data_IF_392707795504
#
_entry.id   IF_392707795504
#
_cell.length_a   1.000
_cell.length_b   1.000
_cell.length_c   1.000
_cell.angle_alpha   90.00
_cell.angle_beta   90.00
_cell.angle_gamma   90.00
#
_symmetry.space_group_name_H-M   'P 1'
#
loop_
_entity.id
_entity.type
_entity.pdbx_description
1 polymer ?
#
# COMPACT_ATOMS: atom_id res chain seq x y z
N UNK A 1 -36.27 -83.19 5.90
CA UNK A 1 -36.21 -83.58 4.66
C UNK A 1 -35.09 -82.66 4.30
N UNK A 2 -34.04 -83.26 3.72
CA UNK A 2 -33.04 -83.48 3.24
C UNK A 2 -31.97 -82.39 3.98
N UNK A 3 -30.78 -82.62 4.33
CA UNK A 3 -29.91 -83.53 3.57
C UNK A 3 -28.83 -82.10 2.54
N UNK A 4 -27.88 -82.62 2.43
CA UNK A 4 -26.26 -83.20 3.14
C UNK A 4 -24.96 -82.72 3.02
N UNK A 5 -24.80 -82.82 3.80
CA UNK A 5 -22.79 -83.20 3.63
C UNK A 5 -21.83 -82.04 3.06
N UNK A 6 -20.87 -81.87 4.04
CA UNK A 6 -19.62 -81.97 2.78
C UNK A 6 -18.85 -81.02 4.19
N UNK A 7 -17.55 -81.90 5.13
CA UNK A 7 -16.68 -82.42 5.18
C UNK A 7 -15.67 -81.31 5.32
N UNK A 8 -14.54 -81.51 5.97
CA UNK A 8 -13.52 -82.45 6.92
C UNK A 8 -13.33 -81.18 8.16
N UNK A 9 -13.21 -81.23 9.28
CA UNK A 9 -11.81 -82.08 10.54
C UNK A 9 -11.02 -81.32 9.71
N UNK A 10 -9.58 -80.82 10.93
CA UNK A 10 -8.97 -81.68 12.10
C UNK A 10 -8.21 -80.91 12.66
N UNK A 11 -8.88 -80.00 14.06
CA UNK A 11 -7.86 -80.20 15.01
C UNK A 11 -6.22 -79.44 15.51
N UNK A 12 -6.34 -79.03 16.17
CA UNK A 12 -4.97 -78.62 17.49
C UNK A 12 -3.39 -78.71 16.70
N UNK A 13 -2.73 -77.30 16.90
CA UNK A 13 -1.93 -77.49 18.14
C UNK A 13 -1.09 -76.12 18.42
N UNK A 14 -0.88 -75.60 18.98
CA UNK A 14 0.07 -74.75 19.36
C UNK A 14 1.32 -73.99 19.01
N UNK A 15 1.06 -72.56 19.40
CA UNK A 15 2.48 -71.51 19.53
C UNK A 15 2.52 -71.32 17.63
N UNK A 16 2.91 -69.77 17.53
CA UNK A 16 3.95 -68.90 18.02
C UNK A 16 3.85 -67.44 17.74
N UNK A 17 3.45 -66.24 18.78
CA UNK A 17 3.92 -65.17 19.04
C UNK A 17 4.68 -64.92 17.51
N UNK A 18 4.79 -64.59 17.14
CA UNK A 18 6.04 -64.05 15.49
C UNK A 18 5.12 -63.67 14.59
N UNK A 19 3.97 -61.92 15.00
CA UNK A 19 3.78 -61.52 13.85
C UNK A 19 3.09 -59.74 14.20
N UNK A 20 3.71 -59.84 15.20
CA UNK A 20 2.88 -58.08 15.60
C UNK A 20 4.42 -57.02 15.76
N UNK A 21 5.51 -57.99 15.58
CA UNK A 21 6.96 -57.17 15.59
C UNK A 21 7.24 -56.29 14.23
N UNK A 22 6.52 -57.67 12.80
CA UNK A 22 7.27 -57.20 11.89
C UNK A 22 6.71 -55.84 11.28
N UNK A 23 5.02 -55.79 11.76
CA UNK A 23 4.51 -54.59 10.95
C UNK A 23 4.92 -53.50 11.62
N UNK A 24 4.77 -53.13 13.06
CA UNK A 24 5.52 -51.84 14.08
C UNK A 24 7.50 -51.72 13.42
N UNK A 25 7.75 -52.70 13.05
CA UNK A 25 8.95 -52.49 12.55
C UNK A 25 9.10 -51.43 11.01
N UNK A 26 8.59 -52.00 10.07
CA UNK A 26 7.95 -51.52 8.95
C UNK A 26 7.38 -50.46 8.95
N UNK A 27 6.05 -50.17 9.87
CA UNK A 27 5.86 -48.99 10.06
C UNK A 27 6.83 -47.99 10.52
N UNK A 28 7.59 -47.94 11.68
CA UNK A 28 8.76 -47.35 12.07
C UNK A 28 10.12 -47.07 11.08
N UNK A 29 10.33 -47.91 10.25
CA UNK A 29 11.31 -48.12 9.29
C UNK A 29 10.85 -47.14 7.58
N UNK A 30 9.81 -47.34 7.74
CA UNK A 30 9.53 -46.08 6.56
C UNK A 30 9.20 -44.87 6.90
N UNK A 31 8.56 -44.66 8.12
CA UNK A 31 8.63 -43.21 9.00
C UNK A 31 9.95 -42.74 8.69
N UNK A 32 11.17 -43.27 9.61
CA UNK A 32 12.36 -43.34 9.31
C UNK A 32 13.08 -42.68 8.31
N UNK A 33 12.47 -43.77 7.02
CA UNK A 33 13.12 -43.39 5.75
C UNK A 33 13.10 -42.28 5.10
N UNK A 34 11.57 -41.59 5.37
CA UNK A 34 11.17 -40.61 5.05
C UNK A 34 11.58 -39.47 5.94
N UNK A 35 11.46 -39.57 6.87
CA UNK A 35 12.18 -38.61 8.12
C UNK A 35 13.57 -38.27 8.01
N UNK A 36 14.32 -39.21 7.26
CA UNK A 36 15.63 -38.66 6.72
C UNK A 36 15.82 -38.57 5.12
N UNK A 37 15.01 -39.15 4.31
CA UNK A 37 14.79 -38.21 3.06
C UNK A 37 14.42 -36.89 2.96
N UNK A 38 12.89 -36.53 4.18
CA UNK A 38 12.93 -35.41 4.43
C UNK A 38 13.49 -34.28 4.82
N UNK A 39 14.30 -34.64 6.14
CA UNK A 39 15.93 -34.27 6.45
C UNK A 39 16.61 -33.77 5.43
N UNK A 40 17.12 -35.10 4.41
CA UNK A 40 18.21 -34.62 3.39
C UNK A 40 17.15 -33.48 2.98
N UNK A 41 16.37 -33.54 1.95
CA UNK A 41 15.25 -32.05 1.61
C UNK A 41 15.94 -31.14 2.04
N UNK A 42 15.59 -30.89 3.22
CA UNK A 42 15.84 -30.02 4.22
C UNK A 42 17.20 -29.17 4.16
N UNK A 43 18.35 -30.57 4.66
CA UNK A 43 19.50 -29.87 4.54
C UNK A 43 20.13 -29.58 2.96
N UNK A 44 19.56 -30.09 1.76
CA UNK A 44 20.06 -29.44 0.15
C UNK A 44 18.96 -28.29 0.20
N UNK A 45 17.96 -28.24 0.52
CA UNK A 45 17.55 -26.32 0.78
C UNK A 45 18.09 -25.07 2.06
N UNK A 46 18.69 -26.05 2.41
CA UNK A 46 19.66 -25.24 3.49
C UNK A 46 20.76 -24.40 2.66
N UNK A 47 21.41 -25.87 2.58
CA UNK A 47 22.63 -25.50 1.70
C UNK A 47 22.44 -24.54 0.49
N UNK A 48 21.65 -24.92 -0.53
CA UNK A 48 21.07 -24.46 -1.39
C UNK A 48 20.75 -22.49 -1.16
N UNK A 49 20.19 -22.36 0.06
CA UNK A 49 19.85 -21.13 0.53
C UNK A 49 21.12 -20.41 0.72
N UNK A 50 21.73 -21.03 1.64
CA UNK A 50 23.45 -20.09 2.12
C UNK A 50 23.88 -20.22 0.55
N UNK A 51 24.08 -21.00 -0.71
CA UNK A 51 24.85 -20.54 -1.46
C UNK A 51 24.52 -19.19 -2.16
N UNK A 52 23.22 -19.48 -2.12
CA UNK A 52 22.26 -17.97 -2.75
C UNK A 52 22.45 -16.82 -1.48
N UNK A 53 22.60 -16.90 -0.51
CA UNK A 53 22.96 -15.65 -0.11
C UNK A 53 24.39 -15.41 0.17
N UNK A 54 25.11 -16.23 0.02
CA UNK A 54 27.03 -16.59 0.02
C UNK A 54 27.14 -15.79 -1.32
N UNK A 55 26.02 -16.37 -2.35
CA UNK A 55 26.36 -15.67 -3.94
C UNK A 55 25.82 -14.19 -4.01
N UNK A 56 25.34 -13.88 -3.25
CA UNK A 56 24.11 -12.27 -2.58
C UNK A 56 25.15 -11.61 -2.48
N UNK A 57 25.75 -11.98 -0.93
CA UNK A 57 26.54 -11.26 -0.30
C UNK A 57 27.96 -11.18 -0.79
N UNK A 58 28.23 -11.17 -2.21
CA UNK A 58 29.39 -11.63 -2.96
C UNK A 58 29.58 -10.47 -3.66
N UNK A 59 28.30 -10.81 -4.48
CA UNK A 59 27.71 -9.79 -5.46
C UNK A 59 27.71 -8.25 -4.96
N UNK A 60 27.68 -8.41 -3.60
CA UNK A 60 26.94 -7.01 -2.74
C UNK A 60 28.63 -6.35 -2.91
N UNK A 61 29.14 -6.96 -2.30
CA UNK A 61 30.66 -7.11 -2.08
C UNK A 61 31.30 -6.19 -3.67
N UNK A 62 30.82 -6.75 -4.53
CA UNK A 62 31.77 -6.69 -5.99
C UNK A 62 30.86 -5.32 -6.33
N UNK A 63 29.81 -4.95 -5.74
CA UNK A 63 29.03 -3.59 -6.27
C UNK A 63 29.46 -2.66 -6.26
N UNK A 64 29.93 -1.10 -6.62
CA UNK A 64 30.76 -0.24 -6.74
C UNK A 64 29.59 0.67 -5.75
N UNK A 65 30.25 0.57 -4.51
CA UNK A 65 29.57 1.57 -3.61
C UNK A 65 29.91 3.45 -3.81
N UNK A 66 28.94 3.60 -4.44
CA UNK A 66 28.22 4.80 -4.55
C UNK A 66 28.96 6.08 -3.48
N UNK A 67 29.36 7.28 -3.36
CA UNK A 67 29.66 8.03 -2.10
C UNK A 67 28.41 8.42 -1.58
N UNK A 68 28.10 8.59 0.00
CA UNK A 68 26.93 8.63 0.46
C UNK A 68 26.95 10.72 0.25
N UNK A 69 26.12 10.92 -0.40
CA UNK A 69 25.42 12.80 -0.92
C UNK A 69 24.24 13.23 0.00
N UNK A 70 24.50 14.19 1.07
CA UNK A 70 23.79 14.45 1.76
C UNK A 70 23.73 16.32 1.54
N UNK A 71 22.12 16.41 1.70
CA UNK A 71 22.12 17.83 1.62
C UNK A 71 20.64 18.54 2.36
N UNK A 72 20.57 19.66 2.66
CA UNK A 72 19.76 20.86 3.36
C UNK A 72 20.10 21.05 4.46
N UNK A 73 19.04 21.40 5.47
CA UNK A 73 19.05 22.24 6.84
C UNK A 73 18.26 22.01 7.33
N UNK A 74 18.57 21.81 8.79
CA UNK A 74 18.03 21.53 10.32
C UNK A 74 18.13 22.43 11.26
N UNK A 75 17.02 23.19 11.65
CA UNK A 75 17.58 23.72 13.20
C UNK A 75 18.04 23.28 14.07
N UNK A 76 19.03 24.09 14.68
CA UNK A 76 20.12 23.14 16.19
C UNK A 76 19.39 22.21 16.92
N UNK A 77 18.38 22.33 17.10
CA UNK A 77 17.57 21.56 18.27
C UNK A 77 17.26 20.58 17.29
N UNK A 78 16.55 20.02 16.24
CA UNK A 78 16.40 18.94 15.58
C UNK A 78 17.80 18.08 14.56
N UNK A 79 19.11 18.32 15.24
CA UNK A 79 19.93 17.88 14.99
C UNK A 79 19.66 16.40 14.88
N UNK A 80 19.23 15.44 15.85
CA UNK A 80 19.30 14.32 15.44
C UNK A 80 18.82 13.80 14.66
N UNK A 81 17.71 14.52 14.04
CA UNK A 81 17.02 13.94 13.02
C UNK A 81 17.68 13.93 11.68
N UNK A 82 18.55 15.02 11.67
CA UNK A 82 19.84 14.51 10.65
C UNK A 82 20.72 12.96 10.81
N UNK A 83 21.18 13.37 12.07
CA UNK A 83 21.91 12.41 12.19
C UNK A 83 21.65 10.66 11.99
N UNK A 84 20.25 10.75 12.18
CA UNK A 84 19.24 9.90 12.15
C UNK A 84 18.97 9.22 10.47
N UNK A 85 18.80 10.26 10.05
CA UNK A 85 18.54 10.62 8.44
C UNK A 85 19.54 9.66 7.51
N UNK A 86 21.27 10.15 8.52
CA UNK A 86 21.81 10.22 7.51
C UNK A 86 22.86 8.09 7.83
N UNK A 87 22.57 8.07 9.50
CA UNK A 87 22.69 6.83 9.91
C UNK A 87 21.28 5.88 9.04
N UNK A 88 20.21 5.85 8.32
CA UNK A 88 19.36 5.10 7.84
C UNK A 88 20.43 4.49 6.38
N UNK A 89 21.10 5.58 6.17
CA UNK A 89 21.92 5.16 4.88
C UNK A 89 23.22 3.92 5.20
N UNK A 90 23.91 4.94 6.12
CA UNK A 90 24.79 3.71 6.95
C UNK A 90 24.79 2.74 6.92
N UNK A 91 23.19 2.45 7.40
CA UNK A 91 23.43 0.88 8.41
C UNK A 91 22.27 0.07 6.78
N UNK A 92 22.24 0.95 5.62
CA UNK A 92 21.74 0.26 4.21
C UNK A 92 20.36 0.10 4.62
N UNK A 93 19.45 0.68 5.46
CA UNK A 93 18.30 0.69 5.43
C UNK A 93 18.00 2.14 3.99
N UNK A 94 18.86 2.81 3.94
CA UNK A 94 18.13 3.53 2.87
C UNK A 94 19.31 3.05 1.43
N UNK A 95 19.00 1.99 0.84
CA UNK A 95 19.32 1.73 -0.28
C UNK A 95 19.83 2.65 -1.46
N UNK A 96 18.68 3.72 -1.58
CA UNK A 96 18.51 4.50 -2.87
C UNK A 96 18.90 6.12 -2.77
N UNK A 97 17.64 6.89 -2.50
CA UNK A 97 17.73 8.02 -1.98
C UNK A 97 16.47 8.21 -1.46
N UNK A 98 16.03 9.57 -0.47
CA UNK A 98 15.03 9.46 0.15
C UNK A 98 15.41 11.42 0.69
N UNK A 99 14.37 12.06 0.99
CA UNK A 99 14.11 13.23 1.45
C UNK A 99 12.94 13.27 2.79
N UNK A 100 13.82 14.10 3.62
CA UNK A 100 12.63 14.18 4.84
C UNK A 100 12.43 15.52 5.15
N UNK A 101 11.18 16.03 5.74
CA UNK A 101 10.96 17.54 5.88
C UNK A 101 10.07 17.53 7.17
N UNK A 102 10.12 18.60 8.08
CA UNK A 102 9.33 18.35 9.51
C UNK A 102 9.14 19.86 9.65
N UNK A 103 7.58 20.37 10.18
CA UNK A 103 6.94 21.76 10.04
C UNK A 103 7.16 21.88 11.98
N UNK A 104 7.32 22.52 12.66
CA UNK A 104 6.83 22.82 14.55
C UNK A 104 6.34 24.03 14.29
N UNK A 105 5.19 24.11 14.40
CA UNK A 105 3.90 25.46 14.94
C UNK A 105 4.58 26.32 13.76
N UNK A 106 4.29 25.76 12.46
CA UNK A 106 4.21 26.59 11.13
C UNK A 106 5.73 26.39 10.58
N UNK A 107 6.48 26.26 11.46
CA UNK A 107 7.79 26.63 11.14
C UNK A 107 8.74 25.43 10.35
N UNK A 108 9.15 25.13 9.18
CA UNK A 108 10.09 24.49 9.00
C UNK A 108 11.69 24.61 9.90
N UNK A 109 11.52 22.91 10.21
CA UNK A 109 12.97 22.80 11.25
C UNK A 109 13.92 21.61 10.51
N UNK A 110 13.18 21.14 9.98
CA UNK A 110 13.73 20.22 9.23
C UNK A 110 13.90 19.95 7.59
N UNK A 111 14.57 19.64 7.11
CA UNK A 111 14.10 20.09 5.54
C UNK A 111 15.75 19.20 5.05
N UNK A 112 15.83 17.87 4.56
CA UNK A 112 16.55 17.24 4.36
C UNK A 112 16.66 15.86 3.08
N UNK A 113 17.67 15.63 2.54
CA UNK A 113 17.65 14.83 1.48
C UNK A 113 19.35 14.07 1.05
N UNK A 114 19.02 12.77 0.28
CA UNK A 114 20.34 12.30 0.57
C UNK A 114 20.46 10.96 -0.44
N UNK A 115 21.60 10.43 -0.97
CA UNK A 115 21.47 9.17 -1.81
C UNK A 115 21.14 9.88 -3.23
N UNK A 116 20.42 8.65 -3.79
CA UNK A 116 20.75 8.70 -5.39
C UNK A 116 18.72 8.88 -5.73
N UNK A 117 18.68 9.72 -6.80
CA UNK A 117 17.85 10.00 -7.50
C UNK A 117 17.59 9.36 -8.27
N UNK A 118 18.56 8.71 -9.05
CA UNK A 118 18.68 7.40 -10.22
C UNK A 118 20.36 6.62 -9.73
N UNK A 119 20.05 5.19 -8.94
CA UNK A 119 22.01 5.19 -8.21
C UNK A 119 22.30 4.31 -9.86
N UNK A 120 21.42 4.19 -10.53
CA UNK A 120 21.64 2.91 -11.78
C UNK A 120 22.36 3.56 -12.83
N UNK A 121 21.97 5.34 -12.93
CA UNK A 121 22.58 6.25 -13.65
C UNK A 121 23.47 7.38 -12.96
N UNK A 122 23.94 6.72 -11.66
CA UNK A 122 24.42 7.63 -10.44
C UNK A 122 24.31 9.03 -10.55
N UNK A 123 22.61 9.47 -10.67
CA UNK A 123 22.03 10.35 -10.38
C UNK A 123 22.06 11.07 -8.80
N UNK A 124 22.62 11.76 -8.11
CA UNK A 124 22.35 12.27 -6.80
C UNK A 124 20.81 12.97 -6.67
N UNK A 125 20.29 12.53 -5.62
CA UNK A 125 18.93 13.14 -5.05
C UNK A 125 19.41 14.68 -4.93
N UNK A 126 18.88 15.45 -5.74
CA UNK A 126 18.48 17.14 -5.08
C UNK A 126 17.69 17.66 -4.01
N UNK A 127 17.26 18.89 -4.32
CA UNK A 127 16.82 19.61 -3.05
C UNK A 127 15.29 19.80 -3.63
N UNK A 128 15.31 19.53 -5.11
CA UNK A 128 13.90 19.53 -5.68
C UNK A 128 13.74 18.53 -6.86
N UNK A 129 14.20 17.01 -6.68
CA UNK A 129 14.25 15.90 -6.56
C UNK A 129 12.73 15.67 -6.19
N UNK A 130 11.84 15.06 -6.76
CA UNK A 130 10.31 14.30 -6.82
C UNK A 130 10.87 12.80 -7.09
N UNK A 131 9.64 12.82 -6.01
CA UNK A 131 8.95 10.71 -6.52
C UNK A 131 7.66 10.34 -6.62
N UNK A 132 7.28 9.51 -7.20
CA UNK A 132 5.81 9.02 -6.96
C UNK A 132 5.83 8.55 -5.80
N UNK A 133 4.84 9.48 -4.55
CA UNK A 133 4.48 8.85 -2.94
C UNK A 133 3.37 7.90 -2.68
N UNK A 134 3.00 6.82 -3.86
CA UNK A 134 1.80 5.79 -3.61
C UNK A 134 0.96 6.50 -3.11
N UNK A 135 0.23 5.45 -1.91
CA UNK A 135 -1.07 6.24 -1.14
C UNK A 135 -0.89 6.99 0.21
N UNK A 136 -0.06 7.73 -0.31
CA UNK A 136 0.31 9.23 0.45
C UNK A 136 -0.38 9.56 -0.01
N UNK A 137 -0.88 9.94 -1.66
CA UNK A 137 -1.57 11.17 -2.55
C UNK A 137 -2.70 10.72 -1.95
N UNK A 138 -3.81 9.89 -1.24
CA UNK A 138 -4.97 9.72 -1.14
C UNK A 138 -4.86 11.06 -0.19
N UNK A 139 -4.35 11.00 0.87
CA UNK A 139 -4.04 11.91 1.95
C UNK A 139 -3.68 13.47 1.29
N UNK A 140 -3.22 13.70 0.49
CA UNK A 140 -3.33 14.99 -0.48
C UNK A 140 -5.22 15.11 -0.89
N UNK A 141 -5.23 14.17 -1.61
CA UNK A 141 -6.45 13.72 -1.86
C UNK A 141 -7.87 14.29 -0.99
N UNK A 142 -7.68 13.80 0.19
CA UNK A 142 -9.06 13.68 1.58
C UNK A 142 -8.31 15.22 1.64
N UNK A 143 -7.46 15.89 1.72
CA UNK A 143 -7.46 17.40 2.07
C UNK A 143 -7.78 18.05 1.41
N UNK A 144 -8.07 17.91 -0.40
CA UNK A 144 -9.26 18.36 -1.82
C UNK A 144 -10.57 18.25 -0.98
N UNK A 145 -11.29 17.62 -0.64
CA UNK A 145 -12.52 16.83 0.08
C UNK A 145 -13.16 17.69 0.82
N UNK A 146 -12.00 17.85 1.96
CA UNK A 146 -11.92 18.81 3.30
C UNK A 146 -12.42 19.91 2.91
N UNK A 147 -11.87 20.68 2.14
CA UNK A 147 -11.89 21.83 1.31
C UNK A 147 -13.02 22.14 0.99
N UNK A 148 -13.40 21.41 0.20
CA UNK A 148 -14.94 21.47 -0.90
C UNK A 148 -15.84 21.15 0.30
N UNK A 149 -15.85 20.30 1.43
CA UNK A 149 -16.85 20.15 2.60
C UNK A 149 -16.79 21.49 3.64
N UNK A 150 -15.70 22.03 3.80
CA UNK A 150 -15.69 23.37 4.40
C UNK A 150 -16.33 24.60 4.10
N UNK A 151 -15.95 24.26 2.77
CA UNK A 151 -16.52 25.46 1.77
C UNK A 151 -17.95 25.66 1.85
N UNK A 152 -18.90 24.11 2.08
CA UNK A 152 -20.32 24.27 1.96
C UNK A 152 -20.97 23.39 0.56
N UNK A 153 -20.09 23.03 0.06
CA UNK A 153 -19.65 22.33 -1.17
C UNK A 153 -20.57 20.92 -1.32
N UNK A 154 -20.18 19.85 -0.15
CA UNK A 154 -20.52 18.54 -0.06
C UNK A 154 -20.50 18.74 1.66
N UNK A 155 -21.43 17.77 2.25
CA UNK A 155 -21.15 17.05 3.27
C UNK A 155 -20.28 15.80 3.05
N UNK A 156 -19.82 15.29 4.42
CA UNK A 156 -19.50 13.62 4.48
C UNK A 156 -20.72 12.55 4.73
N UNK A 157 -21.27 13.57 5.13
CA UNK A 157 -22.96 12.31 5.12
C UNK A 157 -24.02 12.05 3.97
N UNK A 158 -23.38 13.76 3.22
CA UNK A 158 -24.09 13.14 1.81
C UNK A 158 -24.42 11.74 1.16
N UNK A 159 -25.43 11.62 0.46
CA UNK A 159 -25.48 10.68 -0.69
C UNK A 159 -24.43 11.13 -1.50
N UNK A 160 -23.83 10.23 -2.16
CA UNK A 160 -22.84 10.48 -3.22
C UNK A 160 -23.96 10.47 -4.44
N UNK A 161 -24.84 9.96 -4.66
CA UNK A 161 -25.89 9.74 -5.66
C UNK A 161 -26.94 11.47 -5.80
N UNK A 162 -27.01 12.54 -4.51
CA UNK A 162 -27.27 13.83 -4.25
C UNK A 162 -26.07 14.94 -5.24
N UNK A 163 -25.21 14.40 -5.64
CA UNK A 163 -23.96 15.10 -6.22
C UNK A 163 -23.67 14.57 -7.78
N UNK A 164 -24.14 13.27 -7.49
CA UNK A 164 -23.82 12.34 -8.73
C UNK A 164 -24.89 11.36 -9.02
N UNK A 165 -25.78 11.94 -9.82
CA UNK A 165 -27.09 10.71 -9.41
C UNK A 165 -26.98 9.79 -10.69
N UNK A 166 -26.10 9.29 -11.56
CA UNK A 166 -25.78 8.12 -12.28
C UNK A 166 -25.06 7.50 -10.87
N UNK A 167 -24.46 7.78 -9.83
CA UNK A 167 -23.69 6.64 -9.42
C UNK A 167 -24.60 5.73 -8.33
N UNK A 168 -26.35 6.23 -8.23
CA UNK A 168 -27.35 5.20 -8.01
C UNK A 168 -27.50 4.03 -8.45
N UNK A 169 -26.76 3.09 -9.49
CA UNK A 169 -27.25 2.22 -10.48
C UNK A 169 -26.44 1.31 -8.98
N UNK A 170 -26.76 0.11 -9.48
CA UNK A 170 -26.48 -0.91 -9.07
C UNK A 170 -26.20 -1.43 -7.51
N UNK A 171 -27.03 -0.79 -6.76
CA UNK A 171 -27.68 -1.28 -5.12
C UNK A 171 -26.19 -0.17 -4.30
N UNK A 172 -25.83 1.20 -5.17
CA UNK A 172 -25.11 2.26 -4.63
C UNK A 172 -25.99 3.59 -4.21
N UNK A 173 -27.19 3.39 -4.25
CA UNK A 173 -28.36 4.44 -3.79
C UNK A 173 -27.97 5.33 -2.17
N UNK A 174 -27.56 4.53 -1.69
CA UNK A 174 -27.54 4.91 -0.17
C UNK A 174 -26.00 5.16 -0.12
N UNK A 175 -25.14 4.81 -0.57
CA UNK A 175 -23.44 5.43 -0.55
C UNK A 175 -23.09 6.71 -0.32
N UNK A 176 -22.51 7.18 0.85
CA UNK A 176 -22.02 8.54 1.32
C UNK A 176 -20.89 8.66 0.80
N UNK A 177 -20.48 9.89 1.18
CA UNK A 177 -19.18 10.50 0.61
C UNK A 177 -18.05 10.00 1.57
N UNK A 178 -18.42 9.78 3.00
CA UNK A 178 -17.86 9.41 3.80
C UNK A 178 -17.46 7.68 4.09
N UNK A 179 -18.22 7.09 3.36
CA UNK A 179 -18.39 5.59 3.13
C UNK A 179 -16.73 5.42 1.63
N UNK A 180 -16.78 6.07 0.88
CA UNK A 180 -15.87 6.41 -0.14
C UNK A 180 -14.66 6.83 0.95
N UNK A 181 -14.35 7.90 1.43
CA UNK A 181 -13.36 8.52 2.39
C UNK A 181 -12.87 7.25 3.11
N UNK A 182 -13.72 6.39 3.72
CA UNK A 182 -13.50 5.54 4.67
C UNK A 182 -12.99 3.84 4.18
N UNK A 183 -13.14 3.93 2.81
CA UNK A 183 -12.96 2.62 2.24
C UNK A 183 -14.15 1.69 2.64
N UNK A 184 -15.63 2.11 2.97
CA UNK A 184 -16.78 1.63 3.17
C UNK A 184 -17.39 0.96 1.73
N UNK A 185 -17.49 1.73 0.92
CA UNK A 185 -18.51 1.59 0.27
C UNK A 185 -18.00 0.15 -1.06
N UNK A 186 -17.57 -0.67 -0.50
CA UNK A 186 -16.98 -1.98 -1.47
C UNK A 186 -17.30 -1.81 -3.02
N UNK A 187 -16.26 -0.63 -3.02
CA UNK A 187 -15.92 -0.41 -4.62
C UNK A 187 -14.10 -0.93 -4.62
N UNK A 188 -13.48 -1.78 -4.08
CA UNK A 188 -12.21 -2.14 -4.17
C UNK A 188 -11.16 -2.23 -5.13
N UNK A 189 -12.01 -2.75 -5.83
CA UNK A 189 -11.84 -3.19 -7.35
C UNK A 189 -13.14 -3.08 -8.51
N UNK A 190 -12.52 -3.06 -9.89
CA UNK A 190 -13.63 -3.09 -10.90
C UNK A 190 -13.80 -4.42 -11.87
N UNK A 191 -14.96 -5.22 -12.27
CA UNK A 191 -15.00 -6.34 -12.92
C UNK A 191 -14.17 -5.52 -13.91
N UNK A 192 -14.43 -4.85 -14.56
CA UNK A 192 -14.17 -4.12 -16.02
C UNK A 192 -12.45 -4.05 -15.87
N UNK A 193 -11.48 -4.50 -16.99
CA UNK A 193 -10.27 -4.47 -17.49
C UNK A 193 -10.34 -3.18 -17.47
N UNK A 194 -9.24 -2.28 -17.08
CA UNK A 194 -9.03 -0.47 -17.00
C UNK A 194 -8.46 -0.71 -17.56
N UNK A 195 -8.43 -0.15 -19.23
CA UNK A 195 -7.20 0.36 -19.99
C UNK A 195 -6.64 1.36 -19.89
N UNK A 196 -5.63 2.01 -20.47
CA UNK A 196 -4.67 3.25 -20.16
C UNK A 196 -5.63 4.51 -20.73
N UNK A 197 -6.33 3.79 -22.02
CA UNK A 197 -7.25 5.14 -22.71
C UNK A 197 -8.23 4.97 -21.46
N UNK A 198 -9.18 4.56 -20.93
CA UNK A 198 -9.84 4.81 -19.71
C UNK A 198 -9.73 5.49 -18.73
N UNK A 199 -8.31 5.00 -18.30
CA UNK A 199 -8.04 5.75 -16.73
C UNK A 199 -7.56 7.18 -17.35
N UNK A 200 -6.84 7.39 -18.27
CA UNK A 200 -6.70 8.84 -18.77
C UNK A 200 -8.32 9.96 -19.40
N UNK A 201 -9.40 8.72 -19.22
CA UNK A 201 -10.63 9.40 -19.27
C UNK A 201 -11.56 9.61 -18.10
N UNK A 202 -11.66 10.77 -17.75
CA UNK A 202 -12.15 11.12 -16.66
C UNK A 202 -14.29 10.61 -16.73
N UNK A 203 -14.22 10.32 -18.16
CA UNK A 203 -15.92 10.19 -18.79
C UNK A 203 -15.70 8.91 -18.96
N UNK A 204 -15.41 7.58 -19.15
CA UNK A 204 -14.93 6.64 -19.24
C UNK A 204 -14.60 6.27 -17.99
N UNK A 205 -14.32 6.55 -17.08
CA UNK A 205 -13.82 6.16 -15.45
C UNK A 205 -15.16 6.41 -15.34
N UNK A 206 -15.96 7.26 -15.20
CA UNK A 206 -17.34 8.00 -14.75
C UNK A 206 -18.08 6.28 -14.99
N UNK A 207 -18.57 6.17 -16.25
CA UNK A 207 -18.90 5.36 -16.57
C UNK A 207 -18.56 3.80 -16.18
N UNK A 208 -17.50 3.48 -16.06
CA UNK A 208 -17.37 2.08 -15.22
C UNK A 208 -17.48 2.18 -13.81
N UNK A 209 -17.37 3.30 -12.91
CA UNK A 209 -17.99 3.45 -11.59
C UNK A 209 -19.53 3.24 -11.82
N UNK A 210 -20.28 3.97 -12.93
CA UNK A 210 -21.70 4.02 -12.44
C UNK A 210 -22.50 2.90 -12.74
N UNK A 211 -21.71 1.88 -13.49
CA UNK A 211 -22.02 0.77 -13.86
C UNK A 211 -21.43 -0.89 -12.90
N UNK A 212 -20.70 0.22 -11.65
CA UNK A 212 -19.88 -1.44 -11.23
C UNK A 212 -21.05 -1.84 -10.00
N UNK A 213 -20.50 -2.95 -9.15
CA UNK A 213 -21.65 -3.25 -8.40
C UNK A 213 -20.56 -3.51 -7.04
N UNK A 214 -21.04 -3.16 -5.63
CA UNK A 214 -20.18 -3.18 -4.70
C UNK A 214 -19.62 -4.51 -4.51
N UNK A 215 -19.02 -4.82 -4.09
CA UNK A 215 -18.52 -6.64 -3.92
C UNK A 215 -18.55 -7.23 -2.70
N UNK A 216 -19.18 -6.46 -1.70
CA UNK A 216 -19.71 -6.24 -0.40
C UNK A 216 -20.63 -5.29 0.03
N UNK A 217 -21.68 -5.39 1.03
CA UNK A 217 -22.03 -4.77 1.31
C UNK A 217 -21.80 -3.43 1.73
N UNK A 218 -22.01 -2.00 0.98
CA UNK A 218 -22.02 -0.76 1.47
C UNK A 218 -21.91 -0.44 2.91
N UNK A 219 -21.04 0.47 3.64
CA UNK A 219 -21.12 0.61 5.32
C UNK A 219 -21.34 -0.32 5.76
N UNK A 220 -20.62 -2.04 5.33
CA UNK A 220 -20.42 -2.82 6.51
C UNK A 220 -19.56 -3.16 6.77
N UNK A 221 -18.66 -2.79 6.39
CA UNK A 221 -16.73 -2.98 6.63
C UNK A 221 -16.08 -2.53 5.53
N UNK A 222 -14.66 -1.73 6.01
CA UNK A 222 -13.81 -1.36 5.22
C UNK A 222 -13.30 -2.46 4.73
N UNK A 223 -12.88 -2.09 2.99
CA UNK A 223 -11.93 -2.59 2.40
C UNK A 223 -11.18 -1.35 1.76
N UNK A 224 -9.78 -1.94 1.76
CA UNK A 224 -9.00 -1.19 1.13
C UNK A 224 -9.33 -0.73 -0.46
N UNK A 225 -9.06 0.63 -0.68
CA UNK A 225 -9.31 0.85 -2.20
C UNK A 225 -8.24 1.34 -3.18
N UNK A 226 -7.02 0.71 -3.58
CA UNK A 226 -5.82 1.13 -3.82
C UNK A 226 -5.91 2.07 -5.17
N UNK A 227 -6.37 1.68 -6.33
CA UNK A 227 -6.48 2.85 -7.13
C UNK A 227 -8.26 3.19 -7.56
N UNK A 228 -8.86 2.62 -7.15
CA UNK A 228 -9.99 2.47 -7.81
C UNK A 228 -10.51 4.46 -6.64
N UNK A 229 -10.02 4.44 -5.20
CA UNK A 229 -10.44 5.55 -4.51
C UNK A 229 -9.72 6.87 -5.42
N UNK A 230 -8.98 6.60 -5.82
CA UNK A 230 -8.42 8.17 -6.72
C UNK A 230 -9.45 8.45 -8.02
N UNK A 231 -10.15 7.63 -8.38
CA UNK A 231 -10.87 7.84 -9.58
C UNK A 231 -12.21 7.87 -9.06
N UNK A 232 -12.69 7.76 -8.04
CA UNK A 232 -13.88 8.19 -7.29
C UNK A 232 -13.98 9.48 -6.45
N UNK A 233 -12.74 9.53 -5.68
CA UNK A 233 -12.17 11.03 -5.28
C UNK A 233 -12.43 11.86 -6.54
N UNK A 234 -12.12 12.27 -7.72
CA UNK A 234 -11.94 12.86 -8.68
C UNK A 234 -13.37 13.07 -9.48
N UNK A 235 -13.90 12.18 -9.31
CA UNK A 235 -15.54 12.06 -9.67
C UNK A 235 -16.08 13.02 -8.87
N UNK A 236 -16.17 13.07 -7.29
CA UNK A 236 -16.62 13.85 -6.51
C UNK A 236 -16.15 14.99 -6.58
N UNK A 237 -14.75 15.07 -6.44
CA UNK A 237 -14.76 17.02 -6.77
C UNK A 237 -15.14 17.44 -8.17
N UNK A 238 -14.95 16.65 -9.08
CA UNK A 238 -15.70 16.88 -10.58
C UNK A 238 -17.40 17.67 -10.21
N UNK A 239 -17.75 16.95 -9.36
CA UNK A 239 -19.45 16.65 -9.45
C UNK A 239 -19.66 18.16 -8.35
N UNK A 240 -18.61 18.25 -7.27
CA UNK A 240 -19.10 18.88 -6.59
C UNK A 240 -18.54 20.91 -6.59
N UNK A 241 -17.35 20.78 -6.87
CA UNK A 241 -16.64 21.71 -7.47
C UNK A 241 -17.28 22.56 -8.36
N UNK A 242 -17.20 23.81 -8.01
CA UNK A 242 -17.75 24.54 -9.28
C UNK A 242 -17.55 24.73 -10.49
N UNK A 243 -16.28 25.21 -10.72
CA UNK A 243 -15.67 25.09 -11.84
C UNK A 243 -15.31 23.39 -12.61
N UNK A 244 -16.17 22.43 -11.75
CA UNK A 244 -16.07 21.24 -12.25
C UNK A 244 -14.72 20.28 -12.97
N UNK A 245 -13.46 21.28 -12.32
CA UNK A 245 -12.43 20.97 -12.45
C UNK A 245 -12.61 19.39 -11.69
N UNK A 246 -11.28 18.92 -12.46
CA UNK A 246 -10.79 17.38 -11.89
C UNK A 246 -9.81 17.86 -10.53
N UNK A 247 -9.22 16.77 -10.20
CA UNK A 247 -8.69 16.77 -8.63
C UNK A 247 -7.43 17.14 -8.60
N UNK A 248 -6.71 17.14 -9.91
CA UNK A 248 -5.13 17.26 -10.27
C UNK A 248 -5.29 19.01 -10.12
N UNK A 249 -5.92 19.55 -11.10
CA UNK A 249 -6.17 21.00 -11.50
C UNK A 249 -6.84 21.89 -10.01
N UNK A 250 -8.14 21.31 -9.11
CA UNK A 250 -8.29 21.83 -7.96
C UNK A 250 -7.31 21.80 -7.19
N UNK A 251 -6.61 20.51 -7.13
CA UNK A 251 -5.37 20.64 -5.69
C UNK A 251 -4.08 21.77 -6.31
N UNK A 252 -4.19 22.03 -7.63
CA UNK A 252 -3.22 23.09 -7.74
C UNK A 252 -3.62 24.28 -7.82
N UNK A 253 -4.82 24.51 -8.38
CA UNK A 253 -5.43 25.93 -7.65
C UNK A 253 -5.69 26.68 -7.05
N UNK A 254 -5.87 25.41 -5.97
CA UNK A 254 -6.62 26.06 -4.44
C UNK A 254 -5.93 25.64 -3.45
N UNK A 255 -4.73 24.27 -3.53
CA UNK A 255 -3.69 24.61 -2.65
C UNK A 255 -2.29 24.93 -3.33
N UNK A 256 -1.65 23.54 -4.05
CA UNK A 256 -0.47 24.17 -4.06
C UNK A 256 -0.02 25.06 -4.67
N UNK A 257 -0.17 25.76 -6.21
CA UNK A 257 -0.31 27.11 -6.70
C UNK A 257 0.20 28.61 -5.93
N UNK A 258 -1.35 28.85 -5.08
CA UNK A 258 -1.16 30.12 -3.90
C UNK A 258 -0.43 30.05 -3.02
N UNK A 259 0.48 28.26 -2.47
CA UNK A 259 1.58 28.68 -1.41
C UNK A 259 2.96 28.05 -2.06
N UNK A 260 3.05 28.28 -3.50
CA UNK A 260 4.37 27.39 -3.91
C UNK A 260 4.88 26.43 -3.78
N UNK A 261 3.74 25.51 -3.35
CA UNK A 261 4.13 23.77 -3.33
C UNK A 261 4.21 23.24 -4.23
N UNK A 262 5.51 22.52 -4.36
CA UNK A 262 5.83 21.12 -5.75
C UNK A 262 5.16 19.89 -5.48
N UNK A 263 4.26 20.08 -5.48
CA UNK A 263 3.13 18.38 -5.71
C UNK A 263 2.49 18.40 -6.38
N UNK A 264 1.99 17.24 -7.03
CA UNK A 264 1.25 17.10 -8.14
C UNK A 264 0.09 16.09 -8.22
N UNK A 265 -0.80 16.01 -8.79
CA UNK A 265 -1.23 14.48 -9.49
C UNK A 265 -1.87 14.73 -10.20
N UNK A 266 -1.37 14.22 -11.57
CA UNK A 266 -0.90 14.59 -12.69
C UNK A 266 0.09 15.36 -13.10
N UNK A 267 1.52 15.11 -13.17
CA UNK A 267 2.59 15.64 -13.50
C UNK A 267 2.54 16.57 -14.97
N UNK A 268 3.59 17.67 -15.57
CA UNK A 268 3.31 17.88 -16.73
C UNK A 268 5.02 17.23 -17.18
N UNK A 269 5.39 16.86 -18.12
CA UNK A 269 5.63 16.65 -18.99
C UNK A 269 7.39 17.02 -18.78
N UNK A 270 7.17 18.12 -18.79
CA UNK A 270 8.47 19.42 -18.34
C UNK A 270 8.56 19.43 -17.01
N UNK A 271 8.41 18.73 -16.60
CA UNK A 271 9.17 17.82 -15.15
C UNK A 271 10.00 17.30 -14.47
N UNK A 272 9.27 15.91 -15.71
CA UNK A 272 9.75 14.53 -15.73
C UNK A 272 11.36 14.36 -15.15
N UNK A 273 12.47 15.50 -15.29
CA UNK A 273 13.77 15.13 -15.36
C UNK A 273 14.45 15.02 -13.88
N UNK A 274 12.88 15.87 -13.04
CA UNK A 274 13.08 16.11 -11.22
C UNK A 274 12.67 14.36 -10.92
N UNK A 275 12.20 13.86 -11.40
CA UNK A 275 11.17 12.49 -10.97
C UNK A 275 12.68 11.39 -10.63
N UNK A 276 12.81 11.26 -9.26
CA UNK A 276 13.18 10.00 -8.94
C UNK A 276 12.75 8.55 -9.53
N UNK A 277 14.19 7.77 -9.85
CA UNK A 277 13.43 6.09 -10.14
C UNK A 277 12.94 5.46 -8.98
N UNK A 278 11.94 5.03 -8.97
CA UNK A 278 11.52 3.69 -7.79
C UNK A 278 12.11 2.88 -7.80
N UNK A 279 13.06 1.80 -7.35
CA UNK A 279 13.12 0.82 -7.30
C UNK A 279 12.28 -0.26 -6.06
N UNK A 280 12.42 -1.61 -6.53
CA UNK A 280 11.91 -2.82 -5.62
C UNK A 280 12.58 -2.81 -4.46
N UNK A 281 12.57 -2.93 -3.88
CA UNK A 281 12.87 -3.67 -2.04
C UNK A 281 13.89 -4.51 -2.40
N UNK A 282 15.05 -4.59 -1.98
CA UNK A 282 16.10 -6.06 -2.27
C UNK A 282 15.94 -6.79 -1.12
N UNK A 283 16.12 -7.67 -1.44
CA UNK A 283 15.85 -9.23 -0.75
C UNK A 283 16.25 -9.39 0.81
N UNK A 284 17.64 -8.56 0.73
CA UNK A 284 18.32 -8.25 2.18
C UNK A 284 17.51 -7.38 2.86
N UNK A 285 17.15 -6.79 2.32
CA UNK A 285 16.14 -5.57 3.32
C UNK A 285 15.01 -5.86 4.01
N UNK A 286 14.43 -6.73 2.68
CA UNK A 286 13.40 -7.55 3.27
C UNK A 286 13.25 -8.02 4.30
N UNK A 287 14.26 -9.28 4.57
CA UNK A 287 14.64 -9.95 5.07
C UNK A 287 15.00 -9.25 7.04
N UNK A 288 15.65 -8.23 6.85
CA UNK A 288 15.79 -7.38 7.71
C UNK A 288 14.96 -6.83 8.07
N UNK A 289 13.98 -6.13 7.70
CA UNK A 289 13.02 -5.65 8.11
C UNK A 289 11.86 -6.54 8.96
N UNK A 290 11.53 -7.90 7.95
CA UNK A 290 10.96 -9.10 8.47
C UNK A 290 11.14 -9.22 10.08
N UNK A 291 13.01 -9.26 10.18
CA UNK A 291 13.55 -9.79 11.44
C UNK A 291 13.55 -8.86 12.31
N UNK A 292 13.28 -7.37 12.09
CA UNK A 292 12.93 -6.15 13.11
C UNK A 292 11.52 -6.13 13.37
N UNK A 293 10.51 -5.88 12.73
CA UNK A 293 8.97 -6.35 12.85
C UNK A 293 8.35 -7.26 12.72
N UNK A 294 8.00 -8.17 13.26
CA UNK A 294 7.07 -9.10 13.08
C UNK A 294 5.84 -8.64 12.72
N UNK A 295 5.09 -7.57 12.56
CA UNK A 295 4.21 -7.00 11.93
C UNK A 295 4.27 -6.97 10.23
N UNK A 296 5.96 -6.77 9.89
CA UNK A 296 6.09 -6.29 8.77
C UNK A 296 6.27 -7.85 8.08
N UNK A 297 6.61 -8.92 9.05
CA UNK A 297 7.05 -10.68 8.79
C UNK A 297 5.83 -11.00 8.68
N UNK A 298 4.49 -10.60 9.07
CA UNK A 298 3.14 -11.13 8.75
C UNK A 298 2.54 -10.69 7.30
N UNK A 299 2.85 -9.53 7.38
CA UNK A 299 1.80 -8.94 6.07
C UNK A 299 2.83 -9.53 5.08
N UNK A 300 4.39 -9.43 4.24
CA UNK A 300 5.26 -10.40 3.44
C UNK A 300 4.45 -12.03 3.32
N UNK A 301 4.10 -12.41 4.64
CA UNK A 301 3.94 -13.80 4.83
C UNK A 301 2.79 -13.78 4.21
N UNK A 302 1.09 -12.70 4.42
CA UNK A 302 0.58 -12.73 4.20
C UNK A 302 -0.12 -12.03 2.52
N UNK A 303 1.13 -11.64 1.76
CA UNK A 303 0.50 -11.17 0.32
C UNK A 303 1.57 -12.29 0.15
N UNK A 304 2.09 -13.04 0.41
CA UNK A 304 3.07 -14.40 -0.46
C UNK A 304 1.59 -15.63 -0.44
N UNK A 305 1.35 -15.30 0.34
CA UNK A 305 0.71 -16.52 0.72
C UNK A 305 -1.04 -16.10 0.13
N UNK A 306 -1.08 -14.96 -0.19
CA UNK A 306 -2.48 -14.75 -0.66
C UNK A 306 -3.08 -15.35 -1.61
N UNK A 307 -4.66 -15.67 -1.76
CA UNK A 307 -5.09 -16.36 -2.88
C UNK A 307 -4.80 -15.17 -3.91
N UNK A 308 -5.01 -16.05 -5.45
CA UNK A 308 -4.77 -14.54 -6.64
C UNK A 308 -6.13 -14.33 -7.02
N UNK A 309 -7.47 -14.57 -6.31
CA UNK A 309 -8.71 -14.43 -6.05
C UNK A 309 -8.62 -13.87 -5.12
N UNK A 310 -7.95 -13.27 -4.20
CA UNK A 310 -8.19 -12.63 -2.33
C UNK A 310 -8.38 -11.26 -3.20
N UNK A 311 -8.85 -10.63 -2.12
CA UNK A 311 -10.07 -9.08 -2.36
C UNK A 311 -8.67 -8.14 -2.88
N UNK A 312 -7.00 -8.21 -1.55
CA UNK A 312 -6.43 -7.31 -2.18
C UNK A 312 -5.86 -7.63 -3.42
N UNK A 313 -5.52 -9.13 -4.02
CA UNK A 313 -4.82 -9.55 -5.37
C UNK A 313 -5.55 -8.80 -6.43
N UNK A 314 -7.08 -8.75 -6.27
CA UNK A 314 -7.78 -8.37 -7.32
C UNK A 314 -7.84 -6.88 -7.51
N UNK A 315 -7.46 -6.03 -6.39
CA UNK A 315 -7.52 -4.74 -6.28
C UNK A 315 -5.87 -4.16 -6.95
N UNK A 316 -5.22 -4.44 -6.53
CA UNK A 316 -3.50 -4.12 -7.20
C UNK A 316 -4.01 -4.69 -9.24
N UNK A 317 -4.32 -5.81 -9.23
CA UNK A 317 -3.93 -6.42 -10.47
C UNK A 317 -4.97 -5.46 -11.44
N UNK A 318 -5.89 -4.82 -10.99
CA UNK A 318 -6.69 -4.09 -12.32
C UNK A 318 -6.30 -2.61 -11.89
N UNK A 319 -5.34 -1.85 -12.60
CA UNK A 319 -4.78 -1.71 -13.92
C UNK A 319 -3.57 -2.94 -13.48
N UNK A 320 -4.05 -3.92 -14.56
CA UNK A 320 -2.65 -4.67 -14.92
C UNK A 320 -1.47 -4.25 -15.37
N UNK A 321 -1.38 -3.11 -16.49
CA UNK A 321 -0.53 -2.22 -16.76
C UNK A 321 -0.18 -1.43 -15.61
N UNK A 322 -0.54 -1.21 -14.82
CA UNK A 322 0.19 -0.32 -13.15
C UNK A 322 0.46 -0.93 -12.19
N UNK A 323 1.66 -1.91 -12.32
CA UNK A 323 2.31 -3.01 -11.89
C UNK A 323 3.24 -1.90 -11.00
N UNK A 324 3.07 -1.79 -9.74
CA UNK A 324 3.54 -1.35 -9.00
C UNK A 324 4.30 -2.40 -7.98
N UNK A 325 4.27 -3.59 -7.78
CA UNK A 325 4.95 -4.55 -6.56
C UNK A 325 6.05 -5.22 -7.45
N UNK A 326 5.86 -5.34 -8.63
CA UNK A 326 7.14 -6.30 -9.24
C UNK A 326 7.34 -6.09 -10.34
N UNK A 327 6.91 -5.05 -11.38
CA UNK A 327 7.49 -4.30 -12.32
C UNK A 327 8.17 -2.67 -11.96
N UNK A 328 7.35 -2.26 -11.32
CA UNK A 328 7.73 -0.84 -11.01
C UNK A 328 7.26 -0.01 -12.27
N UNK A 329 6.14 0.04 -12.57
CA UNK A 329 5.71 0.32 -14.00
C UNK A 329 5.68 2.20 -13.68
N UNK A 330 5.51 2.41 -12.66
CA UNK A 330 5.22 3.85 -11.99
C UNK A 330 6.91 4.76 -12.57
N UNK A 331 7.83 3.77 -12.91
CA UNK A 331 8.65 4.95 -13.43
C UNK A 331 8.34 4.81 -14.43
N UNK A 332 7.79 4.62 -15.33
CA UNK A 332 7.28 5.14 -17.27
C UNK A 332 6.55 6.34 -16.75
N UNK A 333 7.53 7.46 -17.27
CA UNK A 333 6.84 8.97 -17.69
C UNK A 333 5.60 8.86 -18.08
N UNK A 334 5.09 8.63 -19.17
CA UNK A 334 4.11 8.64 -19.81
C UNK A 334 2.62 7.87 -18.70
N UNK A 335 3.22 7.30 -17.73
CA UNK A 335 2.01 7.08 -17.03
C UNK A 335 2.07 8.48 -15.83
N UNK A 336 2.53 9.47 -15.45
CA UNK A 336 2.72 10.81 -14.33
C UNK A 336 1.63 11.57 -14.73
N UNK A 337 1.20 11.74 -15.96
CA UNK A 337 0.26 12.80 -16.25
C UNK A 337 -1.02 12.41 -16.36
N UNK A 338 -1.65 11.22 -15.49
CA UNK A 338 -2.67 10.66 -15.27
C UNK A 338 -2.75 11.43 -13.54
N UNK A 339 -4.37 11.76 -13.69
CA UNK A 339 -4.72 12.06 -12.12
C UNK A 339 -5.38 11.35 -11.22
N UNK A 340 -4.64 10.04 -11.33
CA UNK A 340 -4.47 8.90 -10.48
C UNK A 340 -4.46 9.45 -8.66
N UNK A 341 -5.15 9.91 -7.98
CA UNK A 341 -5.12 10.08 -6.67
C UNK A 341 -4.74 9.23 -6.04
N UNK A 342 -5.03 7.82 -5.99
CA UNK A 342 -4.79 7.11 -5.34
C UNK A 342 -3.56 6.34 -4.80
N UNK A 343 -2.74 6.46 -5.72
CA UNK A 343 -1.19 6.55 -5.97
C UNK A 343 -0.10 7.23 -6.62
N UNK A 344 -0.38 8.00 -7.62
CA UNK A 344 0.24 8.73 -8.67
C UNK A 344 0.67 10.49 -8.27
N UNK A 345 0.44 10.90 -7.04
CA UNK A 345 1.00 11.79 -6.57
C UNK A 345 2.61 12.18 -6.78
N UNK A 346 3.08 12.92 -7.58
CA UNK A 346 4.29 13.41 -7.23
C UNK A 346 4.85 14.73 -6.52
N UNK A 347 6.11 14.40 -5.73
CA UNK A 347 6.42 15.88 -5.05
C UNK A 347 7.73 15.33 -4.74
N UNK A 348 7.95 16.12 -3.21
CA UNK A 348 8.94 15.99 -2.06
C UNK A 348 8.90 16.05 -0.78
N UNK A 349 9.53 15.56 -0.02
CA UNK A 349 8.81 15.49 1.45
C UNK A 349 8.93 16.74 2.09
N UNK A 350 9.12 18.03 1.72
CA UNK A 350 8.90 19.72 2.12
C UNK A 350 7.87 19.74 1.29
N UNK A 351 7.41 19.45 -0.19
CA UNK A 351 6.14 19.67 -0.26
C UNK A 351 4.78 19.25 0.46
N UNK A 352 5.32 17.85 0.40
CA UNK A 352 4.31 17.10 1.57
C UNK A 352 3.41 17.45 2.63
N UNK A 353 5.01 17.86 3.69
CA UNK A 353 4.78 18.30 4.65
C UNK A 353 3.91 20.01 4.49
N UNK A 354 4.51 20.88 3.93
CA UNK A 354 4.00 22.01 3.39
C UNK A 354 1.97 22.06 3.27
N UNK A 355 2.05 21.04 2.51
CA UNK A 355 0.77 20.87 2.47
C UNK A 355 -0.13 20.32 4.09
N UNK A 356 0.08 19.45 4.58
CA UNK A 356 -0.16 19.91 6.08
C UNK A 356 0.22 20.23 7.03
N UNK A 357 1.54 21.23 6.87
CA UNK A 357 1.64 22.28 8.21
C UNK A 357 0.11 23.39 7.58
N UNK A 358 0.32 23.57 6.42
CA UNK A 358 -0.90 24.35 6.09
C UNK A 358 -2.26 23.89 6.85
N UNK A 359 -2.66 22.80 6.62
CA UNK A 359 -3.70 22.20 6.74
C UNK A 359 -4.26 22.20 8.15
N UNK A 360 -3.34 21.25 9.10
CA UNK A 360 -3.61 21.00 10.81
C UNK A 360 -3.54 22.42 11.22
N UNK A 361 -2.84 23.78 10.69
CA UNK A 361 -2.95 25.37 11.46
C UNK A 361 -4.08 25.95 10.87
N UNK A 362 -5.28 25.44 9.86
CA UNK A 362 -6.44 26.28 9.78
C UNK A 362 -6.22 27.32 8.34
N UNK A 363 -4.84 26.94 8.10
CA UNK A 363 -4.57 27.53 6.69
C UNK A 363 -5.48 26.95 5.44
N UNK A 364 -5.63 26.26 5.22
CA UNK A 364 -6.88 25.68 4.00
C UNK A 364 -8.04 24.96 4.31
N UNK A 365 -8.13 25.12 5.84
CA UNK A 365 -9.65 24.57 6.24
C UNK A 365 -9.87 25.56 7.71
N UNK A 366 -11.32 25.60 7.55
CA UNK A 366 -11.91 26.21 9.28
C UNK A 366 -11.55 25.31 10.40
N UNK A 367 -11.26 25.61 11.85
CA UNK A 367 -11.36 25.00 12.52
C UNK A 367 -12.57 24.23 13.54
N UNK A 368 -13.45 24.17 12.42
CA UNK A 368 -14.69 23.84 12.43
C UNK A 368 -14.59 22.40 11.74
N UNK A 369 -13.78 22.57 10.64
CA UNK A 369 -13.41 21.37 9.78
C UNK A 369 -12.58 20.29 10.23
N UNK A 370 -11.32 21.40 10.49
CA UNK A 370 -10.69 20.54 11.71
C UNK A 370 -10.58 19.98 12.89
N UNK A 371 -11.57 20.32 14.07
CA UNK A 371 -12.47 19.22 14.41
C UNK A 371 -13.24 18.33 14.22
N UNK A 372 -13.77 18.42 13.08
CA UNK A 372 -14.68 17.39 12.81
C UNK A 372 -13.88 15.98 12.20
N UNK A 373 -12.30 16.46 11.55
CA UNK A 373 -11.66 15.76 10.96
C UNK A 373 -10.54 14.93 11.85
N UNK A 374 -10.75 15.57 13.32
CA UNK A 374 -9.87 14.69 14.56
C UNK A 374 -10.78 13.35 14.81
N UNK A 375 -11.73 13.41 14.48
CA UNK A 375 -12.57 12.12 14.70
C UNK A 375 -12.74 11.24 14.08
N UNK A 376 -12.04 9.82 14.24
CA UNK A 376 -12.09 8.76 13.39
C UNK A 376 -14.00 8.13 13.52
N UNK A 377 -14.04 7.64 12.10
CA UNK A 377 -15.19 7.14 11.62
C UNK A 377 -15.71 5.70 11.99
N UNK A 378 -14.53 4.94 11.47
CA UNK A 378 -14.62 3.26 11.60
C UNK A 378 -12.89 2.97 12.20
N UNK A 379 -13.01 1.82 13.30
CA UNK A 379 -11.46 1.10 13.42
C UNK A 379 -12.22 -0.60 13.68
N UNK A 380 -11.22 -1.16 12.79
CA UNK A 380 -11.67 -1.99 12.55
C UNK A 380 -11.06 -2.78 11.58
N UNK A 381 -10.39 -3.76 11.41
CA UNK A 381 -9.89 -5.00 10.50
C UNK A 381 -9.78 -4.81 9.13
N UNK A 382 -9.22 -3.97 8.31
CA UNK A 382 -9.68 -3.55 6.79
C UNK A 382 -9.70 -5.53 6.34
N UNK A 383 -10.48 -6.15 5.32
CA UNK A 383 -10.28 -7.24 4.98
C UNK A 383 -9.66 -7.07 3.78
N UNK A 384 -8.95 -6.12 3.06
CA UNK A 384 -8.43 -6.22 2.23
C UNK A 384 -6.82 -6.06 2.57
N UNK A 385 -6.71 -5.04 3.47
CA UNK A 385 -5.38 -5.01 3.98
C UNK A 385 -4.60 -6.00 4.96
N UNK A 386 -6.49 -6.64 5.50
CA UNK A 386 -5.68 -7.64 6.71
C UNK A 386 -4.73 -7.08 7.80
N UNK A 387 -5.19 -5.78 8.05
CA UNK A 387 -4.42 -5.06 9.32
C UNK A 387 -6.24 -4.15 9.89
N UNK A 388 -5.62 -4.11 11.16
CA UNK A 388 -6.09 -2.97 11.71
C UNK A 388 -5.83 -1.32 11.28
N UNK A 389 -6.71 -0.97 10.86
CA UNK A 389 -6.68 0.50 10.77
C UNK A 389 -7.98 1.71 11.29
N UNK A 390 -7.52 2.77 12.03
CA UNK A 390 -8.66 3.29 12.29
C UNK A 390 -8.43 4.60 11.23
N UNK A 391 -10.36 4.80 10.51
CA UNK A 391 -9.79 5.55 9.55
C UNK A 391 -11.05 6.48 9.74
N UNK A 392 -11.08 7.60 8.36
CA UNK A 392 -12.48 8.41 8.27
C UNK A 392 -11.87 9.80 7.83
N UNK A 393 -13.04 10.33 6.66
CA UNK A 393 -12.75 11.30 6.17
C UNK A 393 -11.50 11.34 5.12
N UNK A 394 -10.83 10.34 4.97
CA UNK A 394 -10.05 9.96 3.82
C UNK A 394 -8.50 10.10 4.49
N UNK A 395 -8.15 9.88 5.91
CA UNK A 395 -7.25 9.50 6.65
C UNK A 395 -7.27 8.80 7.92
N UNK A 396 -5.84 8.21 7.64
CA UNK A 396 -5.74 6.99 8.87
C UNK A 396 -5.52 7.85 10.24
N UNK A 397 -5.53 7.27 11.34
CA UNK A 397 -5.52 8.01 12.42
C UNK A 397 -4.50 7.03 13.58
N UNK A 398 -3.91 7.83 14.32
CA UNK A 398 -3.17 7.13 15.47
C UNK A 398 -3.22 7.97 16.34
N UNK A 399 -2.64 6.74 17.55
CA UNK A 399 -2.82 5.70 17.21
C UNK A 399 -3.75 4.47 17.20
N UNK A 400 -3.50 3.21 17.29
CA UNK A 400 -4.51 2.64 16.71
C UNK A 400 -4.90 2.79 18.24
N UNK A 401 -6.69 2.58 17.91
CA UNK A 401 -7.48 3.12 19.87
C UNK A 401 -7.37 1.27 20.44
N UNK A 402 -6.91 1.44 21.38
CA UNK A 402 -6.44 0.10 22.07
C UNK A 402 -4.78 0.06 22.39
N UNK A 403 -3.82 0.45 21.34
CA UNK A 403 -2.38 0.81 21.93
C UNK A 403 -2.33 1.55 22.99
N UNK A 404 -1.91 0.78 24.19
CA UNK A 404 -1.23 1.73 25.11
C UNK A 404 -0.42 1.91 24.40
N UNK A 405 0.08 3.32 24.67
CA UNK A 405 1.42 3.86 24.23
C UNK A 405 2.36 3.59 25.16
N UNK A 406 3.17 2.50 25.04
CA UNK A 406 4.53 2.32 25.78
C UNK A 406 5.19 3.33 25.64
N UNK A 407 5.02 4.29 26.71
CA UNK A 407 6.29 5.73 27.16
C UNK A 407 7.36 5.50 26.90
#
# INVERSE_FOLDING_TARGET
MGGNWGMLREEWVICTITQLHIIKVEADYIHHKWLLDEMGLIRYAAFLGGVVLLGHHLLDMLYSKHPLHFGGDVDSKFEGVRQAFQQNFIDGWEAEGASAAVFVKGRKVVDVWGGYADKQAARTWKKDTMTVVFSTTKAVAAVCIALLADRGRLKYDDLVSKHWPGFAKNGKENITIEWIMSHMAGLHYFDTPITEEMAYSHELMRKVIEDEAPKVAPGRSSGYHPFTYGWLVDQIVRHTDEKKRGIGQFLREEITQPHGIDFHIGLASSEEYRVARVSLPQLSGLIGEAWHDKRIARQIYNFWTSDKNSPMMRAISNPSWLNVATQCTVNNPDQHFMEQAGALGIGNARSLAAIFNLFVNGRIVSEKTLSLLKKPVNNETDFVLQLEAVKGHGFFYAPLVGDEVSG
#
